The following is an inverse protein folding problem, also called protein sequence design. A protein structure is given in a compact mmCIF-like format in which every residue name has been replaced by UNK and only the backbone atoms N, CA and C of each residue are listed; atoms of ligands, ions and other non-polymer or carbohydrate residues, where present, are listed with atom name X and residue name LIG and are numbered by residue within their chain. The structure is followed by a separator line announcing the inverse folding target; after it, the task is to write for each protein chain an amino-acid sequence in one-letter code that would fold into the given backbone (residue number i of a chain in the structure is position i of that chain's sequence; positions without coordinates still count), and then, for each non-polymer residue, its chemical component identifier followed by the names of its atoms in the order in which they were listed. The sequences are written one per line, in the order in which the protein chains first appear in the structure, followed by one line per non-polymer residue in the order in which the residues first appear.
data_IF_084893373057
#
_entry.id   IF_084893373057
#
_cell.length_a   1.000
_cell.length_b   1.000
_cell.length_c   1.000
_cell.angle_alpha   90.00
_cell.angle_beta   90.00
_cell.angle_gamma   90.00
#
_symmetry.space_group_name_H-M   'P 1'
#
loop_
_entity.id
_entity.type
_entity.pdbx_description
1 polymer ?
#
# COMPACT_ATOMS: atom_id res chain seq x y z
N UNK A 1 10.14 17.41 -6.19
CA UNK A 1 10.85 16.54 -5.63
C UNK A 1 11.41 15.79 -6.90
N UNK A 2 13.10 15.48 -7.06
CA UNK A 2 13.48 14.50 -8.00
C UNK A 2 13.18 13.46 -7.81
N UNK A 3 13.20 12.70 -8.55
CA UNK A 3 12.67 11.17 -8.48
C UNK A 3 13.22 10.37 -8.07
N UNK A 4 12.92 9.35 -7.86
CA UNK A 4 13.98 8.47 -6.65
C UNK A 4 15.15 7.40 -7.68
N UNK A 5 16.50 7.13 -7.58
CA UNK A 5 16.84 6.73 -8.09
C UNK A 5 16.69 4.80 -8.27
N UNK A 6 16.29 4.22 -7.06
CA UNK A 6 16.01 2.83 -7.42
C UNK A 6 15.03 2.72 -7.86
N UNK A 7 14.50 1.90 -8.99
CA UNK A 7 14.06 2.06 -9.62
C UNK A 7 12.44 0.90 -9.09
N UNK A 8 12.71 -0.24 -8.01
CA UNK A 8 11.39 -0.30 -7.16
C UNK A 8 11.07 0.48 -6.17
N UNK A 9 11.68 1.63 -5.44
CA UNK A 9 10.95 2.71 -5.17
C UNK A 9 9.94 3.24 -5.59
N UNK A 10 10.48 3.27 -7.18
CA UNK A 10 9.64 4.14 -8.11
C UNK A 10 8.18 3.69 -8.23
N UNK A 11 8.57 1.98 -8.76
CA UNK A 11 7.28 1.32 -8.09
C UNK A 11 5.96 1.15 -7.46
N UNK A 12 6.85 1.13 -6.11
CA UNK A 12 6.18 0.86 -5.10
C UNK A 12 5.47 2.30 -4.87
N UNK A 13 5.95 3.54 -4.89
CA UNK A 13 5.33 4.76 -4.56
C UNK A 13 4.45 4.69 -5.90
N UNK A 14 4.54 4.64 -7.09
CA UNK A 14 3.06 4.68 -8.19
C UNK A 14 2.35 3.54 -7.46
N UNK A 15 2.23 2.36 -6.97
CA UNK A 15 1.42 2.11 -6.77
C UNK A 15 0.06 2.65 -5.56
N UNK A 16 1.31 3.06 -4.56
CA UNK A 16 0.10 3.84 -3.52
C UNK A 16 -0.26 4.99 -4.15
N UNK A 17 0.22 5.79 -5.03
CA UNK A 17 -0.25 7.07 -5.66
C UNK A 17 -1.64 6.68 -6.85
N UNK A 18 -1.25 5.48 -7.04
CA UNK A 18 -2.70 4.62 -7.86
C UNK A 18 -3.62 4.84 -7.05
N UNK A 19 -3.41 3.90 -5.56
CA UNK A 19 -4.41 4.15 -4.42
C UNK A 19 -4.80 5.20 -4.34
N UNK A 20 -4.39 6.27 -4.15
CA UNK A 20 -4.80 7.79 -4.05
C UNK A 20 -5.10 8.14 -5.29
N UNK A 21 -4.91 7.78 -6.41
CA UNK A 21 -6.10 8.46 -7.04
C UNK A 21 -7.29 7.49 -7.36
N UNK A 22 -7.40 6.19 -6.90
CA UNK A 22 -9.05 5.62 -6.09
C UNK A 22 -9.94 6.58 -5.49
N UNK A 23 -9.23 6.86 -4.38
CA UNK A 23 -9.46 8.01 -2.91
C UNK A 23 -10.23 9.28 -3.89
N UNK A 24 -9.53 9.76 -4.57
CA UNK A 24 -10.62 10.93 -5.02
C UNK A 24 -11.26 11.04 -6.13
N UNK A 25 -10.88 9.06 -6.85
CA UNK A 25 -12.62 9.29 -7.21
C UNK A 25 -13.55 8.42 -6.78
N UNK A 26 -13.94 8.62 -5.60
CA UNK A 26 -14.79 7.82 -4.33
C UNK A 26 -14.52 6.40 -3.94
N UNK A 27 -13.23 6.02 -3.96
CA UNK A 27 -13.12 4.64 -3.43
C UNK A 27 -12.24 4.44 -2.37
N UNK A 28 -12.67 5.74 -1.57
CA UNK A 28 -11.70 5.93 0.10
C UNK A 28 -12.01 3.96 0.61
N UNK A 29 -13.12 3.24 0.70
CA UNK A 29 -12.81 2.31 1.70
C UNK A 29 -11.58 1.22 1.04
N UNK A 30 -10.84 1.64 0.03
CA UNK A 30 -9.64 1.00 -0.39
C UNK A 30 -8.70 1.03 0.76
N UNK A 31 -8.45 0.19 0.99
CA UNK A 31 -7.13 0.15 2.00
C UNK A 31 -5.70 -0.65 1.49
N UNK A 32 -4.66 -0.28 1.89
CA UNK A 32 -3.54 -0.74 1.72
C UNK A 32 -2.69 -1.60 3.16
N UNK A 33 -2.06 -2.41 2.74
CA UNK A 33 -1.14 -3.17 3.44
C UNK A 33 -0.14 -3.74 3.44
N UNK A 34 1.20 -2.59 3.39
CA UNK A 34 1.89 -2.81 2.65
C UNK A 34 3.47 -3.14 3.67
N UNK A 35 4.10 -3.60 3.59
CA UNK A 35 4.96 -5.31 4.15
C UNK A 35 6.18 -5.69 3.37
N UNK A 36 7.33 -6.00 4.14
CA UNK A 36 7.92 -6.91 3.84
C UNK A 36 8.01 -8.31 3.56
N UNK A 37 8.94 -8.83 2.16
CA UNK A 37 8.87 -10.60 1.93
C UNK A 37 9.66 -10.84 3.53
N UNK A 38 9.64 -11.97 3.98
CA UNK A 38 10.17 -12.87 4.68
C UNK A 38 11.39 -12.83 4.71
N UNK A 39 12.55 -12.58 3.26
CA UNK A 39 13.68 -12.71 2.44
C UNK A 39 14.24 -11.49 3.26
N UNK A 40 13.08 -10.41 3.48
CA UNK A 40 13.54 -9.04 3.10
C UNK A 40 13.99 -8.01 2.06
N UNK A 41 14.26 -8.86 1.23
CA UNK A 41 14.23 -8.63 -0.73
C UNK A 41 13.27 -8.16 -1.06
N UNK A 42 11.94 -8.09 -0.93
CA UNK A 42 11.10 -7.49 -1.67
C UNK A 42 9.70 -6.59 -0.79
N UNK A 43 9.15 -5.27 -1.10
CA UNK A 43 8.38 -4.63 -0.74
C UNK A 43 7.32 -5.09 -1.48
N UNK A 44 5.60 -5.41 -0.98
CA UNK A 44 4.47 -6.02 -1.23
C UNK A 44 3.53 -5.16 -0.83
N UNK A 45 2.29 -4.88 -1.38
CA UNK A 45 1.51 -4.10 -1.19
C UNK A 45 0.20 -5.05 -1.41
N UNK A 46 -0.81 -5.43 -0.38
CA UNK A 46 -2.23 -5.88 -0.63
C UNK A 46 -3.24 -4.65 -0.65
N UNK A 47 -4.26 -4.79 -1.44
CA UNK A 47 -5.37 -3.44 -1.53
C UNK A 47 -6.43 -4.79 -1.41
N UNK A 48 -7.23 -3.97 -0.16
CA UNK A 48 -8.54 -4.76 -0.02
C UNK A 48 -9.26 -3.68 0.59
N UNK A 49 -10.87 -3.90 1.03
CA UNK A 49 -12.20 -3.45 1.21
C UNK A 49 -11.38 -3.34 2.54
N UNK A 50 -11.82 -2.28 3.32
CA UNK A 50 -12.22 -1.87 4.60
C UNK A 50 -12.24 -3.02 5.90
N UNK A 51 -13.16 -3.82 5.63
CA UNK A 51 -14.31 -5.23 5.71
C UNK A 51 -13.10 -6.10 5.99
N UNK A 52 -11.87 -6.05 5.17
CA UNK A 52 -10.91 -7.11 5.00
C UNK A 52 -9.83 -7.04 6.48
N UNK A 53 -9.76 -5.91 7.07
CA UNK A 53 -8.99 -5.02 7.42
C UNK A 53 -9.16 -4.83 9.33
N UNK A 54 -8.54 -5.65 10.13
CA UNK A 54 -8.89 -5.88 11.54
C UNK A 54 -9.46 -4.62 12.04
N UNK A 55 -10.43 -4.65 12.84
CA UNK A 55 -11.17 -3.15 13.65
C UNK A 55 -10.30 -2.58 14.56
N UNK A 56 -9.16 -3.18 15.16
CA UNK A 56 -8.02 -2.63 16.21
C UNK A 56 -7.00 -2.53 15.07
N UNK A 57 -6.86 -2.87 14.19
CA UNK A 57 -5.54 -2.49 13.17
C UNK A 57 -5.95 -2.21 11.70
N UNK A 58 -5.97 -0.94 11.49
CA UNK A 58 -6.24 -0.49 9.93
C UNK A 58 -5.61 -0.67 9.44
N UNK A 59 -3.83 -1.25 8.92
CA UNK A 59 -3.77 -1.73 8.22
C UNK A 59 -3.09 -3.02 8.03
N UNK A 60 -3.74 -3.87 8.83
CA UNK A 60 -3.23 -5.15 8.84
C UNK A 60 -4.64 -6.17 8.18
N UNK A 61 -4.44 -6.94 7.10
CA UNK A 61 -5.38 -7.08 6.22
C UNK A 61 -5.27 -8.53 7.10
N UNK A 62 -6.95 -9.05 7.02
CA UNK A 62 -6.94 -10.36 7.51
C UNK A 62 -6.86 -11.60 6.33
N UNK A 63 -7.22 -11.75 5.51
CA UNK A 63 -7.79 -12.59 4.33
C UNK A 63 -6.40 -12.78 3.45
N UNK A 64 -5.66 -13.60 3.72
CA UNK A 64 -4.25 -14.51 3.40
C UNK A 64 -4.65 -15.45 1.79
N UNK A 65 -6.39 -15.09 2.03
CA UNK A 65 -6.85 -16.78 0.85
C UNK A 65 -6.16 -16.53 -0.82
N UNK A 66 -5.61 -17.62 -1.09
CA UNK A 66 -4.90 -17.10 -1.99
C UNK A 66 -6.15 -17.87 -3.24
N UNK A 67 -6.95 -17.19 -4.12
CA UNK A 67 -7.41 -17.56 -5.63
C UNK A 67 -6.25 -17.90 -6.34
N UNK A 68 -6.66 -19.03 -7.38
CA UNK A 68 -5.96 -19.35 -8.45
C UNK A 68 -5.93 -18.50 -9.21
N UNK A 69 -6.40 -17.09 -9.74
CA UNK A 69 -6.45 -16.15 -10.25
C UNK A 69 -6.08 -14.81 -9.26
N UNK A 70 -5.60 -13.69 -9.39
CA UNK A 70 -5.67 -12.59 -8.70
C UNK A 70 -6.93 -11.56 -9.21
N UNK A 71 -7.72 -12.06 -10.20
CA UNK A 71 -8.82 -11.03 -10.68
C UNK A 71 -9.98 -11.60 -9.32
N UNK A 72 -10.19 -13.08 -9.24
CA UNK A 72 -10.68 -13.76 -8.12
C UNK A 72 -10.69 -13.22 -6.93
N UNK A 73 -9.10 -13.07 -6.61
CA UNK A 73 -9.19 -12.61 -4.73
C UNK A 73 -9.67 -11.78 -4.26
N UNK A 74 -9.79 -11.99 -3.34
CA UNK A 74 -10.31 -11.02 -2.34
C UNK A 74 -9.80 -10.06 -2.08
N UNK A 75 -8.15 -9.89 -2.68
CA UNK A 75 -7.52 -8.96 -2.57
C UNK A 75 -6.36 -8.36 -3.67
N UNK A 76 -6.13 -7.57 -3.83
CA UNK A 76 -5.34 -7.28 -5.16
C UNK A 76 -4.05 -6.73 -4.84
N UNK A 77 -2.74 -8.09 -4.55
CA UNK A 77 -1.75 -8.26 -4.43
C UNK A 77 -0.20 -7.84 -5.44
N UNK A 78 0.57 -7.17 -4.71
CA UNK A 78 2.23 -6.51 -5.65
C UNK A 78 2.80 -6.89 -4.69
N UNK A 79 3.95 -7.16 -5.42
CA UNK A 79 5.55 -7.30 -4.87
C UNK A 79 6.20 -6.83 -5.85
N UNK A 80 7.50 -6.10 -4.98
CA UNK A 80 8.11 -5.65 -6.10
C UNK A 80 9.46 -6.47 -6.46
N UNK A 81 9.66 -7.34 -6.10
CA UNK A 81 9.63 -8.27 -7.44
C UNK A 81 9.03 -8.71 -9.23
N UNK A 82 8.24 -8.01 -9.00
CA UNK A 82 7.03 -8.16 -10.00
C UNK A 82 7.32 -7.11 -11.36
N UNK A 83 8.03 -6.36 -10.48
CA UNK A 83 8.56 -5.01 -10.97
C UNK A 83 7.41 -3.64 -12.11
N UNK A 84 7.70 -4.29 -13.15
CA UNK A 84 6.45 -3.09 -13.35
C UNK A 84 5.06 -3.85 -14.03
N UNK A 85 5.10 -5.00 -13.54
CA UNK A 85 3.89 -6.22 -14.01
C UNK A 85 3.13 -6.22 -12.66
N UNK A 86 2.49 -4.93 -12.47
CA UNK A 86 1.80 -5.08 -11.18
C UNK A 86 0.71 -5.77 -11.34
N UNK A 87 -0.14 -6.83 -10.17
CA UNK A 87 -0.97 -7.67 -10.29
C UNK A 87 -1.14 -9.06 -11.25
N UNK A 88 0.64 -8.91 -11.81
CA UNK A 88 0.80 -9.88 -12.94
C UNK A 88 0.07 -9.05 -14.33
N UNK A 89 0.03 -7.72 -14.35
CA UNK A 89 -0.40 -6.90 -15.53
C UNK A 89 1.09 -6.66 -16.60
N UNK A 90 0.87 -7.56 -17.40
CA UNK A 90 1.88 -7.45 -18.85
C UNK A 90 1.83 -6.26 -19.06
N UNK A 91 0.85 -5.41 -19.66
CA UNK A 91 0.48 -4.18 -20.37
C UNK A 91 0.65 -3.25 -19.64
N UNK A 92 1.14 -2.98 -17.75
CA UNK A 92 1.25 -1.56 -17.49
C UNK A 92 2.36 -1.15 -17.09
N UNK A 93 3.39 -1.46 -18.06
CA UNK A 93 5.43 -0.87 -18.10
C UNK A 93 4.98 0.49 -17.95
N UNK A 94 4.60 0.89 -18.72
CA UNK A 94 4.26 2.77 -18.96
C UNK A 94 3.49 3.18 -18.36
N UNK A 95 2.26 2.59 -17.50
CA UNK A 95 1.03 3.45 -16.86
C UNK A 95 1.43 3.98 -15.78
N UNK A 96 1.13 5.23 -15.51
CA UNK A 96 1.33 6.28 -14.83
C UNK A 96 0.27 6.11 -13.64
N UNK A 97 0.32 6.63 -12.33
CA UNK A 97 -0.66 6.35 -11.75
C UNK A 97 -2.18 6.27 -11.52
N UNK A 98 -2.82 7.34 -12.60
CA UNK A 98 -4.30 7.24 -13.01
C UNK A 98 -4.26 6.25 -14.24
N UNK A 99 -3.50 5.86 -15.10
CA UNK A 99 -3.81 4.59 -15.80
C UNK A 99 -3.57 3.30 -15.45
N UNK A 100 -3.17 3.17 -14.37
CA UNK A 100 -2.87 2.05 -13.27
C UNK A 100 -4.68 1.98 -12.24
N UNK A 101 -5.32 3.32 -12.09
CA UNK A 101 -6.42 3.20 -11.34
C UNK A 101 -7.47 2.93 -12.32
N UNK A 102 -7.33 2.82 -13.54
CA UNK A 102 -8.24 3.10 -14.57
C UNK A 102 -8.17 1.89 -15.03
N UNK A 103 -7.48 0.56 -15.21
CA UNK A 103 -7.61 -0.72 -15.03
C UNK A 103 -7.88 -1.31 -14.16
N UNK A 104 -7.42 -0.57 -12.51
CA UNK A 104 -7.69 -1.35 -11.22
C UNK A 104 -9.35 -1.50 -11.02
N UNK A 105 -9.92 -0.59 -11.80
CA UNK A 105 -11.45 -0.20 -11.62
C UNK A 105 -11.75 -1.35 -12.74
N UNK A 106 -11.47 -1.31 -14.16
CA UNK A 106 -11.60 -2.16 -14.71
C UNK A 106 -11.87 -3.99 -14.84
N UNK A 107 -10.76 -4.21 -14.06
CA UNK A 107 -10.04 -5.39 -13.72
C UNK A 107 -10.21 -6.48 -12.44
N UNK A 108 -10.32 -5.08 -11.89
CA UNK A 108 -11.10 -5.64 -10.23
C UNK A 108 -12.27 -5.17 -9.72
N UNK A 109 -13.65 -5.48 -10.72
CA UNK A 109 -14.73 -4.97 -10.49
C UNK A 109 -15.41 -5.62 -9.75
N UNK A 110 -14.98 -6.11 -8.38
CA UNK A 110 -15.70 -6.92 -7.52
C UNK A 110 -15.23 -6.10 -5.92
N UNK A 111 -13.35 -5.51 -6.11
CA UNK A 111 -12.70 -5.05 -5.04
C UNK A 111 -13.28 -3.86 -5.06
N UNK A 112 -13.09 -3.04 -6.69
CA UNK A 112 -13.34 -1.58 -6.61
C UNK A 112 -14.96 -1.53 -6.33
N UNK A 113 -15.74 -2.21 -6.56
CA UNK A 113 -17.26 -2.12 -6.16
C UNK A 113 -17.15 -1.94 -4.24
N UNK A 114 -16.93 -3.18 -3.55
CA UNK A 114 -16.62 -3.08 -2.27
C UNK A 114 -15.73 -2.03 -1.81
N UNK A 115 -15.09 -1.34 -2.33
CA UNK A 115 -14.03 -0.31 -2.34
C UNK A 115 -14.90 1.13 -2.19
N UNK A 116 -16.15 0.81 -2.98
CA UNK A 116 -16.84 2.31 -2.98
C UNK A 116 -17.40 2.86 -1.70
N UNK A 117 -17.30 4.36 -1.87
CA UNK A 117 -18.05 4.87 -1.09
C UNK A 117 -16.48 5.80 -0.29
N UNK A 118 -17.12 6.94 0.77
CA UNK A 118 -16.15 7.84 1.39
C UNK A 118 -15.61 7.44 2.82
N UNK A 119 -14.23 7.45 2.89
CA UNK A 119 -13.70 7.19 4.19
C UNK A 119 -12.38 8.62 4.53
N UNK A 120 -12.96 10.25 5.15
CA UNK A 120 -12.51 11.03 5.15
C UNK A 120 -11.08 10.98 6.15
N UNK A 121 -11.44 9.78 6.74
CA UNK A 121 -10.50 9.72 7.83
C UNK A 121 -9.14 9.05 7.40
N UNK A 122 -9.52 7.56 6.45
CA UNK A 122 -8.47 6.99 5.97
C UNK A 122 -7.80 7.75 4.67
N UNK A 123 -8.56 8.40 4.04
CA UNK A 123 -8.14 9.16 3.22
C UNK A 123 -7.06 10.29 3.46
N UNK A 124 -7.12 10.88 4.39
CA UNK A 124 -6.42 11.69 5.28
C UNK A 124 -5.43 11.22 5.44
N UNK A 125 -5.87 10.79 6.28
CA UNK A 125 -4.27 9.35 6.73
C UNK A 125 -3.12 8.97 5.68
N UNK A 126 -4.12 8.57 4.36
CA UNK A 126 -3.03 8.40 3.59
C UNK A 126 -3.07 9.39 2.54
N UNK A 127 -2.96 10.40 2.40
CA UNK A 127 -2.12 11.33 1.88
C UNK A 127 -0.96 11.43 2.73
N UNK A 128 -0.86 11.66 4.11
CA UNK A 128 0.25 11.59 4.88
C UNK A 128 1.48 10.54 4.53
N UNK A 129 0.79 9.14 4.41
CA UNK A 129 1.49 8.38 3.61
C UNK A 129 2.06 8.07 2.75
N UNK A 130 1.22 8.62 1.60
CA UNK A 130 2.13 8.61 0.07
C UNK A 130 2.77 9.76 0.47
N UNK A 131 2.68 11.13 1.02
CA UNK A 131 3.84 11.86 0.68
C UNK A 131 4.84 11.30 1.36
N UNK A 132 4.81 10.39 2.48
CA UNK A 132 6.32 9.87 3.06
C UNK A 132 7.15 9.38 1.85
N UNK A 133 5.83 8.32 1.31
CA UNK A 133 6.31 7.41 0.71
C UNK A 133 7.24 8.13 -0.94
N UNK A 134 6.58 8.99 -1.23
CA UNK A 134 7.02 9.95 -2.32
C UNK A 134 8.37 11.05 -1.88
N UNK A 135 8.68 10.71 -0.85
CA UNK A 135 10.15 11.33 -0.01
C UNK A 135 10.97 10.31 0.40
N UNK A 136 10.78 9.16 -0.39
CA UNK A 136 11.70 7.45 -0.44
C UNK A 136 11.47 7.34 1.20
N UNK A 137 10.35 7.44 1.93
CA UNK A 137 10.08 6.37 3.69
C UNK A 137 8.90 5.62 3.27
N UNK A 138 9.10 4.05 2.92
CA UNK A 138 8.34 3.76 2.34
C UNK A 138 7.61 2.42 3.84
N UNK A 139 6.04 2.92 3.78
CA UNK A 139 5.51 2.09 4.80
C UNK A 139 5.91 0.85 5.04
N UNK A 140 6.10 0.13 6.06
CA UNK A 140 5.95 -1.28 6.29
C UNK A 140 5.29 -1.30 7.54
N UNK A 141 3.90 -2.35 7.19
CA UNK A 141 3.30 -2.64 8.47
C UNK A 141 3.83 -3.87 9.44
N UNK A 142 4.24 -4.92 8.70
CA UNK A 142 4.89 -6.42 8.91
C UNK A 142 6.19 -6.26 8.11
N UNK A 143 6.80 -7.21 8.98
CA UNK A 143 8.72 -7.67 8.58
C UNK A 143 8.94 -8.82 9.69
N UNK A 144 9.31 -9.48 9.03
CA UNK A 144 10.04 -10.94 10.27
C UNK A 144 10.87 -10.66 11.03
N UNK A 145 11.69 -9.09 11.59
CA UNK A 145 12.20 -8.41 12.21
C UNK A 145 11.98 -8.03 13.56
N UNK A 146 12.79 -7.95 14.33
CA UNK A 146 12.65 -7.50 16.38
C UNK A 146 11.84 -6.26 16.14
N UNK A 147 12.18 -5.48 14.79
CA UNK A 147 11.83 -3.99 15.18
C UNK A 147 9.95 -4.12 14.73
N UNK A 148 9.57 -5.12 14.41
CA UNK A 148 7.82 -4.72 14.04
C UNK A 148 7.01 -4.41 15.11
N UNK A 149 6.00 -3.45 14.60
CA UNK A 149 5.32 -3.14 15.97
C UNK A 149 4.05 -2.79 15.32
N UNK A 150 2.75 -3.32 15.90
CA UNK A 150 1.28 -3.26 15.93
C UNK A 150 0.46 -2.19 16.11
N UNK A 151 1.68 -1.16 17.51
CA UNK A 151 1.15 0.45 17.83
C UNK A 151 1.46 1.46 16.44
N UNK A 152 2.23 1.06 15.98
CA UNK A 152 2.70 2.41 14.54
C UNK A 152 2.91 1.64 12.86
N UNK A 153 3.23 2.62 12.43
CA UNK A 153 3.50 2.15 11.06
C UNK A 153 5.07 2.18 11.18
N UNK A 154 6.04 1.20 10.79
CA UNK A 154 7.17 1.47 10.51
C UNK A 154 7.24 2.17 8.93
N UNK A 155 8.72 2.85 8.74
CA UNK A 155 9.17 3.43 7.40
C UNK A 155 10.40 2.78 7.16
N UNK A 156 10.88 2.14 5.88
CA UNK A 156 11.82 1.67 5.75
C UNK A 156 12.83 3.31 4.80
N UNK A 157 13.82 3.80 5.54
CA UNK A 157 14.33 4.74 4.93
C UNK A 157 15.01 4.15 3.53
N UNK A 158 14.36 4.29 2.54
CA UNK A 158 15.51 3.77 1.10
C UNK A 158 15.83 5.01 0.36
N UNK A 159 15.85 6.43 0.90
CA UNK A 159 16.48 7.79 0.42
C UNK A 159 17.57 7.69 0.32
N UNK A 160 18.36 8.18 -1.17
CA UNK A 160 19.56 8.56 -1.36
C UNK A 160 20.39 8.92 -0.24
N UNK A 161 21.50 8.58 -0.43
CA UNK A 161 22.44 9.53 0.42
C UNK A 161 21.87 10.69 0.82
N UNK A 162 22.45 11.59 -0.73
CA UNK A 162 22.28 13.25 -0.81
C UNK A 162 21.07 13.71 -0.58
N UNK A 163 19.96 12.82 -0.44
CA UNK A 163 18.50 13.23 0.33
C UNK A 163 18.65 13.49 2.06
N UNK A 164 19.46 12.88 2.55
CA UNK A 164 19.57 12.44 4.42
C UNK A 164 20.31 13.57 4.67
N UNK A 165 19.74 14.41 5.74
CA UNK A 165 19.84 15.27 6.63
C UNK A 165 20.84 14.92 7.95
N UNK A 166 22.25 14.87 8.20
CA UNK A 166 22.57 14.64 9.40
C UNK A 166 21.61 15.36 10.56
N UNK A 167 21.44 14.28 11.85
CA UNK A 167 20.70 14.66 12.89
C UNK A 167 18.86 14.23 12.24
N UNK A 168 18.43 14.20 10.98
CA UNK A 168 17.13 14.06 10.78
C UNK A 168 16.22 12.73 11.59
N UNK A 169 15.31 13.11 12.03
CA UNK A 169 14.93 12.42 13.08
C UNK A 169 13.87 11.53 11.46
N UNK A 170 14.14 9.96 11.67
CA UNK A 170 12.75 9.64 11.02
C UNK A 170 11.19 9.75 11.42
N UNK A 171 10.49 10.37 10.23
CA UNK A 171 9.25 10.52 10.77
C UNK A 171 8.34 9.39 11.29
N UNK A 172 7.47 10.06 11.79
CA UNK A 172 6.34 8.85 12.49
C UNK A 172 5.30 8.92 11.32
N UNK A 173 4.72 7.63 11.58
CA UNK A 173 3.30 7.71 10.68
C UNK A 173 2.43 6.74 12.07
N UNK A 174 1.28 7.44 12.37
CA UNK A 174 0.69 6.80 13.37
C UNK A 174 -0.55 5.63 12.82
N UNK A 175 -0.87 4.68 13.34
CA UNK A 175 -1.51 3.92 12.55
C UNK A 175 -2.96 4.24 12.35
N UNK A 176 -3.53 3.81 10.95
CA UNK A 176 -4.49 4.29 10.40
C UNK A 176 -5.88 4.06 10.65
N UNK A 177 -7.16 4.91 10.48
CA UNK A 177 -7.85 4.46 11.83
C UNK A 177 -8.44 3.02 11.62
N UNK A 178 -9.34 2.12 12.69
CA UNK A 178 -9.65 0.83 12.63
C UNK A 178 -10.36 0.24 11.11
N UNK A 179 -9.89 -1.32 10.67
CA UNK A 179 -10.94 -1.40 9.52
C UNK A 179 -12.39 -1.85 9.95
N UNK A 180 -13.05 -2.76 9.50
CA UNK A 180 -13.89 -2.95 9.88
C UNK A 180 -14.62 -4.68 9.57
N UNK A 181 -13.59 -5.46 9.51
CA UNK A 181 -13.52 -7.14 9.76
C UNK A 181 -14.03 -6.71 11.37
N UNK A 182 -14.83 -8.03 11.56
CA UNK A 182 -15.72 -8.58 12.91
C UNK A 182 -14.55 -8.90 13.53
N UNK A 183 -13.41 -8.92 13.73
CA UNK A 183 -12.44 -9.94 14.37
C UNK A 183 -11.05 -8.75 14.66
N UNK A 184 -10.36 -9.04 15.61
CA UNK A 184 -9.32 -8.25 16.19
C UNK A 184 -8.23 -8.93 16.32
N UNK A 185 -6.75 -8.05 15.68
CA UNK A 185 -5.52 -8.35 15.29
C UNK A 185 -5.23 -9.20 17.06
N UNK A 186 -5.32 -11.05 16.91
CA UNK A 186 -4.82 -11.08 18.52
C UNK A 186 -3.27 -10.82 18.80
#
# INVERSE_FOLDING_TARGET
MPQHPEPHVRRAVRLLAMVGELHRRGYQKLRVMPFMSPSGNHWRCWIGPDTLFYRDHGAYLRDFGFSETQRDSSSARYTSGEEARYFGWTDAERDDARSLADKFVGRFVRLAGEGKGWSYTYAGWYQRLLGLAERGWLPVVMHDGPSSSLKKINLSDLRPAEWRTEGEQQPSLPLPPAGKSSENLR
#
